data_IF_077587790788
#
_entry.id   IF_077587790788
#
_cell.length_a   1.000
_cell.length_b   1.000
_cell.length_c   1.000
_cell.angle_alpha   90.00
_cell.angle_beta   90.00
_cell.angle_gamma   90.00
#
_symmetry.space_group_name_H-M   'P 1'
#
loop_
_entity.id
_entity.type
_entity.pdbx_description
1 polymer ?
#
# COMPACT_ATOMS: atom_id res chain seq x y z
N UNK A 1 -56.24 -15.42 77.49
CA UNK A 1 -55.04 -17.13 76.57
C UNK A 1 -54.96 -17.25 74.98
N UNK A 2 -54.03 -16.05 75.36
CA UNK A 2 -53.01 -15.67 75.43
C UNK A 2 -51.75 -16.98 75.65
N UNK A 3 -50.76 -16.97 75.55
CA UNK A 3 -49.17 -16.08 74.98
C UNK A 3 -48.53 -16.56 74.60
N UNK A 4 -47.40 -16.45 73.62
CA UNK A 4 -46.03 -16.76 73.32
C UNK A 4 -45.32 -17.52 74.98
N UNK A 5 -44.23 -18.17 74.73
CA UNK A 5 -42.91 -17.54 74.25
C UNK A 5 -41.84 -18.73 73.66
N UNK A 6 -40.52 -17.97 73.06
CA UNK A 6 -39.27 -17.86 73.33
C UNK A 6 -38.66 -19.29 73.84
N UNK A 7 -37.76 -19.60 72.63
CA UNK A 7 -36.16 -19.70 73.40
C UNK A 7 -35.33 -21.24 72.55
N UNK A 8 -34.23 -20.68 71.85
CA UNK A 8 -32.92 -21.45 71.43
C UNK A 8 -32.28 -22.22 72.41
N UNK A 9 -31.40 -22.94 71.97
CA UNK A 9 -29.83 -23.24 72.58
C UNK A 9 -29.26 -23.83 70.87
N UNK A 10 -27.39 -23.53 70.91
CA UNK A 10 -26.55 -24.10 70.36
C UNK A 10 -26.47 -25.50 70.76
N UNK A 11 -25.59 -26.22 70.73
CA UNK A 11 -24.31 -26.84 70.36
C UNK A 11 -23.70 -28.14 69.77
N UNK A 12 -22.45 -27.90 69.29
CA UNK A 12 -21.67 -28.90 68.67
C UNK A 12 -21.22 -30.21 69.04
N UNK A 13 -20.41 -31.26 68.57
CA UNK A 13 -19.77 -31.68 67.46
C UNK A 13 -20.13 -33.03 67.62
N UNK A 14 -19.49 -34.46 66.63
CA UNK A 14 -18.78 -34.92 66.37
C UNK A 14 -19.08 -36.09 64.98
N UNK A 15 -17.80 -36.06 63.74
CA UNK A 15 -17.92 -36.77 63.06
C UNK A 15 -16.80 -38.18 63.85
N UNK A 16 -16.76 -39.29 63.39
CA UNK A 16 -17.42 -39.34 61.52
C UNK A 16 -16.99 -41.43 61.63
N UNK A 17 -17.68 -41.77 60.34
CA UNK A 17 -17.72 -43.20 59.86
C UNK A 17 -19.52 -43.55 59.96
N UNK A 18 -19.48 -43.80 58.64
CA UNK A 18 -19.06 -44.38 56.87
C UNK A 18 -20.35 -44.77 56.33
N UNK A 19 -20.06 -43.39 55.20
CA UNK A 19 -20.84 -43.66 54.17
C UNK A 19 -19.90 -43.57 52.97
N UNK A 20 -20.04 -44.96 52.13
CA UNK A 20 -19.69 -45.61 50.88
C UNK A 20 -19.16 -44.43 49.97
N UNK A 21 -18.00 -44.39 49.64
CA UNK A 21 -17.30 -44.21 48.71
C UNK A 21 -17.23 -44.67 47.11
N UNK A 22 -18.31 -44.15 46.04
CA UNK A 22 -18.78 -44.51 44.68
C UNK A 22 -17.60 -43.70 44.31
N UNK A 23 -16.94 -44.91 43.74
CA UNK A 23 -15.39 -45.00 43.05
C UNK A 23 -15.56 -44.08 41.50
N UNK A 24 -15.57 -42.60 41.97
CA UNK A 24 -14.66 -41.55 40.55
C UNK A 24 -14.00 -42.16 40.40
N UNK A 25 -13.29 -42.48 39.31
CA UNK A 25 -12.12 -42.40 38.89
C UNK A 25 -11.44 -41.52 39.27
N UNK A 26 -10.48 -42.09 39.45
CA UNK A 26 -8.80 -40.77 39.61
C UNK A 26 -8.52 -40.41 37.97
N UNK A 27 -8.94 -38.97 37.96
CA UNK A 27 -7.99 -38.42 36.67
C UNK A 27 -6.75 -38.90 36.48
N UNK A 28 -6.79 -39.38 35.05
CA UNK A 28 -4.99 -40.67 34.75
C UNK A 28 -4.44 -39.02 35.22
N UNK A 29 -3.00 -39.90 35.36
CA UNK A 29 -1.92 -39.24 35.77
C UNK A 29 -1.67 -37.73 34.43
N UNK A 30 -1.94 -36.47 35.07
CA UNK A 30 -1.24 -35.61 33.82
C UNK A 30 -0.02 -36.03 33.64
N UNK A 31 0.55 -36.75 32.38
CA UNK A 31 1.59 -36.70 31.41
C UNK A 31 2.06 -35.35 31.52
N UNK A 32 3.14 -35.17 31.95
CA UNK A 32 3.81 -33.88 31.38
C UNK A 32 3.94 -33.93 29.99
N UNK A 33 3.41 -32.76 29.08
CA UNK A 33 3.29 -32.69 27.94
C UNK A 33 4.81 -32.87 27.17
N UNK A 34 4.84 -34.56 26.49
CA UNK A 34 6.24 -34.55 25.89
C UNK A 34 6.51 -33.47 24.94
N UNK A 35 7.53 -32.49 25.18
CA UNK A 35 8.00 -31.68 24.51
C UNK A 35 8.49 -31.80 23.15
N UNK A 36 7.50 -31.86 21.83
CA UNK A 36 8.10 -31.87 20.72
C UNK A 36 9.02 -30.66 19.74
N UNK A 37 10.63 -31.75 19.43
CA UNK A 37 11.07 -30.94 18.61
C UNK A 37 10.92 -29.99 17.06
N UNK A 38 11.65 -29.09 16.52
CA UNK A 38 11.42 -29.09 15.46
C UNK A 38 11.67 -30.29 14.41
N UNK A 39 12.89 -31.16 15.06
CA UNK A 39 13.37 -32.15 14.12
C UNK A 39 12.47 -33.14 14.00
N UNK A 40 11.52 -33.43 15.18
CA UNK A 40 10.72 -34.41 15.43
C UNK A 40 9.53 -33.99 14.62
N UNK A 41 9.27 -32.79 14.04
CA UNK A 41 7.90 -32.96 13.84
C UNK A 41 8.21 -32.73 12.04
N UNK A 42 9.51 -32.33 11.77
CA UNK A 42 9.78 -32.10 10.27
C UNK A 42 9.96 -34.28 9.79
N UNK A 43 10.80 -34.82 10.57
CA UNK A 43 10.61 -36.12 9.87
C UNK A 43 9.13 -36.98 10.30
N UNK A 44 8.71 -36.46 11.51
CA UNK A 44 6.67 -37.21 11.52
C UNK A 44 5.83 -36.50 9.98
N UNK A 45 6.40 -35.07 9.21
CA UNK A 45 5.87 -34.91 7.78
C UNK A 45 6.21 -35.34 7.24
N UNK A 46 7.68 -35.78 6.78
CA UNK A 46 8.38 -36.62 5.86
C UNK A 46 7.83 -38.18 5.66
N UNK A 47 7.78 -38.38 6.83
CA UNK A 47 6.84 -39.58 7.31
C UNK A 47 5.68 -39.73 6.67
N UNK A 48 4.73 -38.96 6.53
CA UNK A 48 3.00 -38.32 5.99
C UNK A 48 2.82 -38.98 7.47
N UNK A 49 2.88 -39.07 8.43
CA UNK A 49 2.17 -38.85 9.52
C UNK A 49 1.38 -37.94 10.42
N UNK A 50 0.00 -38.51 11.04
CA UNK A 50 -0.53 -37.20 11.63
C UNK A 50 0.24 -36.19 12.64
N UNK A 51 0.75 -35.13 12.37
CA UNK A 51 1.43 -34.22 13.52
C UNK A 51 0.45 -33.64 14.15
N UNK A 52 0.18 -34.04 15.68
CA UNK A 52 -0.41 -33.19 16.82
C UNK A 52 1.01 -32.50 17.38
N UNK A 53 0.69 -31.12 17.21
CA UNK A 53 1.39 -30.34 18.41
C UNK A 53 0.82 -29.44 18.79
N UNK A 54 1.16 -29.69 20.79
CA UNK A 54 0.20 -28.29 21.47
C UNK A 54 0.85 -27.00 21.36
N UNK A 55 0.22 -26.40 22.12
CA UNK A 55 0.99 -24.29 21.45
C UNK A 55 2.40 -24.40 22.64
N UNK A 56 2.22 -25.43 23.65
CA UNK A 56 3.24 -25.38 24.65
C UNK A 56 4.27 -25.85 23.39
N UNK A 57 4.53 -27.01 23.13
CA UNK A 57 5.49 -27.93 21.74
C UNK A 57 5.57 -26.21 21.20
N UNK A 58 5.21 -25.55 20.37
CA UNK A 58 5.47 -24.96 19.29
C UNK A 58 6.28 -23.54 19.98
N UNK A 59 5.54 -22.63 21.14
CA UNK A 59 6.55 -22.27 21.78
C UNK A 59 7.58 -22.44 22.58
N UNK A 60 7.93 -23.72 22.68
CA UNK A 60 9.26 -24.75 22.96
C UNK A 60 10.23 -24.60 21.54
N UNK A 61 9.47 -24.97 20.48
CA UNK A 61 10.17 -24.87 19.27
C UNK A 61 10.71 -23.20 18.77
N UNK A 62 9.92 -22.68 19.12
CA UNK A 62 10.64 -21.05 18.73
C UNK A 62 11.67 -20.58 19.68
N UNK A 63 11.55 -21.01 20.97
CA UNK A 63 12.44 -20.75 21.88
C UNK A 63 14.16 -21.67 21.73
N UNK A 64 13.86 -22.78 21.37
CA UNK A 64 15.04 -24.02 22.06
C UNK A 64 15.51 -23.79 20.48
N UNK A 65 14.86 -24.36 18.84
CA UNK A 65 15.38 -24.76 17.81
C UNK A 65 15.53 -23.28 16.88
N UNK A 66 14.68 -22.18 17.47
CA UNK A 66 14.67 -21.24 16.35
C UNK A 66 15.31 -19.97 17.08
N UNK A 67 15.67 -19.83 18.30
CA UNK A 67 16.01 -19.24 19.15
C UNK A 67 15.73 -17.75 19.20
N UNK A 68 13.98 -17.93 18.82
CA UNK A 68 13.64 -16.81 19.47
C UNK A 68 13.56 -16.45 21.06
N UNK A 69 13.86 -15.05 21.15
CA UNK A 69 14.12 -14.52 22.48
C UNK A 69 12.21 -13.95 22.72
N UNK A 70 11.86 -14.83 23.57
CA UNK A 70 10.04 -14.60 23.94
C UNK A 70 10.31 -13.83 25.17
N UNK A 71 11.06 -13.64 25.87
CA UNK A 71 11.44 -12.24 26.78
C UNK A 71 11.33 -11.03 25.88
N UNK A 72 11.76 -10.74 24.94
CA UNK A 72 11.69 -9.58 23.92
C UNK A 72 10.53 -9.21 23.56
N UNK A 73 9.94 -9.85 23.58
CA UNK A 73 7.96 -10.49 22.44
C UNK A 73 7.25 -9.05 22.90
N UNK A 74 6.37 -8.63 22.47
CA UNK A 74 4.70 -7.80 23.05
C UNK A 74 3.80 -9.26 23.87
N UNK A 75 3.22 -8.57 24.69
CA UNK A 75 2.26 -9.47 25.10
C UNK A 75 1.50 -10.31 24.42
N UNK A 76 1.36 -11.43 24.42
CA UNK A 76 0.57 -12.22 23.47
C UNK A 76 1.28 -12.53 21.79
N UNK A 77 2.44 -11.98 21.47
CA UNK A 77 2.69 -12.74 20.27
C UNK A 77 3.72 -13.77 20.29
N UNK A 78 3.84 -14.22 21.34
CA UNK A 78 3.79 -15.85 21.54
C UNK A 78 3.16 -16.80 20.71
N UNK A 79 2.21 -16.56 21.02
CA UNK A 79 0.90 -17.11 20.81
C UNK A 79 0.51 -16.76 19.06
N UNK A 80 0.94 -15.85 18.56
CA UNK A 80 0.71 -15.52 17.25
C UNK A 80 1.97 -15.89 16.32
N UNK A 81 3.11 -16.10 16.85
CA UNK A 81 4.53 -16.80 16.25
C UNK A 81 4.15 -18.41 16.69
N UNK A 82 3.37 -18.54 17.67
CA UNK A 82 4.01 -20.46 17.64
C UNK A 82 2.67 -20.65 16.21
N UNK A 83 1.02 -19.74 16.14
CA UNK A 83 0.03 -20.45 15.22
C UNK A 83 0.67 -19.93 13.89
N UNK A 84 1.45 -18.82 13.77
CA UNK A 84 2.29 -18.64 12.41
C UNK A 84 3.20 -19.70 12.39
N UNK A 85 4.08 -20.30 13.40
CA UNK A 85 5.01 -21.62 12.80
C UNK A 85 4.30 -22.43 12.45
N UNK A 86 2.96 -22.82 12.85
CA UNK A 86 2.49 -24.84 12.68
C UNK A 86 1.48 -23.70 11.03
N UNK A 87 1.00 -22.88 10.98
CA UNK A 87 1.26 -22.55 9.41
C UNK A 87 2.18 -22.39 8.16
N UNK A 88 2.93 -21.68 8.76
CA UNK A 88 4.78 -22.25 8.02
C UNK A 88 5.03 -23.09 7.83
N UNK A 89 5.02 -23.96 8.61
CA UNK A 89 5.25 -25.82 8.53
C UNK A 89 4.85 -26.13 7.53
N UNK A 90 3.13 -25.95 7.36
CA UNK A 90 2.18 -26.65 6.59
C UNK A 90 2.92 -26.51 5.30
N UNK A 91 2.94 -24.76 4.71
CA UNK A 91 3.10 -24.35 3.89
C UNK A 91 4.39 -24.15 2.80
N UNK A 92 5.55 -25.20 3.81
CA UNK A 92 6.69 -25.05 3.23
C UNK A 92 6.46 -25.38 1.70
N UNK A 93 7.37 -24.70 0.76
CA UNK A 93 7.52 -24.84 -0.61
C UNK A 93 8.31 -26.42 -0.38
N UNK A 94 9.07 -26.64 -0.05
CA UNK A 94 10.43 -27.88 0.13
C UNK A 94 9.56 -29.04 0.21
N UNK A 95 8.29 -29.23 0.66
CA UNK A 95 7.58 -30.28 0.72
C UNK A 95 7.46 -31.21 -0.45
N UNK A 96 7.46 -30.20 -1.68
CA UNK A 96 7.92 -30.87 -3.03
C UNK A 96 8.70 -31.29 -3.70
N UNK A 97 9.70 -31.35 -2.90
CA UNK A 97 11.06 -32.26 -2.91
C UNK A 97 11.08 -33.57 -2.06
N UNK A 98 10.00 -33.79 -2.03
CA UNK A 98 9.97 -35.42 -1.10
C UNK A 98 10.52 -36.22 -1.91
N UNK A 99 10.07 -36.64 -3.25
CA UNK A 99 10.57 -37.50 -4.12
C UNK A 99 12.26 -37.60 -4.18
N UNK A 100 13.13 -36.37 -4.24
CA UNK A 100 14.19 -36.33 -4.52
C UNK A 100 15.12 -36.59 -2.34
N UNK A 101 14.31 -36.70 -1.44
CA UNK A 101 14.44 -37.05 -0.16
C UNK A 101 14.46 -39.03 -0.26
N UNK A 102 13.32 -39.57 -0.88
CA UNK A 102 13.35 -40.95 -1.23
C UNK A 102 14.12 -41.39 -1.70
N UNK A 103 14.70 -40.58 -3.21
CA UNK A 103 15.55 -41.40 -4.09
C UNK A 103 17.32 -41.26 -3.90
N UNK A 104 17.66 -40.60 -2.58
CA UNK A 104 18.97 -40.74 -1.90
C UNK A 104 19.47 -38.95 -2.57
N UNK A 105 18.82 -38.08 -3.08
CA UNK A 105 19.15 -37.48 -3.88
C UNK A 105 19.25 -35.80 -3.29
N UNK A 106 18.58 -36.16 -2.00
CA UNK A 106 18.91 -34.60 -0.71
C UNK A 106 19.11 -35.48 0.43
N UNK A 107 20.16 -35.23 1.53
CA UNK A 107 20.52 -35.02 2.43
C UNK A 107 19.68 -34.70 3.15
N UNK A 108 19.07 -35.79 3.76
CA UNK A 108 18.20 -34.95 5.71
C UNK A 108 18.66 -34.06 6.33
N UNK A 109 19.59 -34.04 6.42
CA UNK A 109 20.53 -32.89 7.40
C UNK A 109 20.40 -31.25 6.68
N UNK A 110 20.78 -31.49 5.24
CA UNK A 110 20.67 -30.27 4.26
C UNK A 110 19.22 -30.13 4.08
N UNK A 111 18.14 -30.63 3.69
CA UNK A 111 17.04 -30.12 3.72
C UNK A 111 16.28 -29.46 4.99
N UNK A 112 16.54 -30.24 6.35
CA UNK A 112 16.19 -29.77 7.66
C UNK A 112 16.64 -27.96 7.95
N UNK A 113 17.67 -28.14 7.53
CA UNK A 113 18.50 -26.69 7.73
C UNK A 113 17.69 -25.58 6.82
N UNK A 114 17.42 -26.06 5.63
CA UNK A 114 16.49 -25.13 4.63
C UNK A 114 15.50 -24.53 5.17
N UNK A 115 14.42 -26.00 5.67
CA UNK A 115 13.05 -25.85 6.43
C UNK A 115 13.31 -24.56 7.43
N UNK A 116 14.50 -25.17 8.17
CA UNK A 116 14.48 -24.24 9.81
C UNK A 116 15.22 -22.57 9.25
N UNK A 117 15.60 -22.29 8.53
CA UNK A 117 16.03 -21.29 7.73
C UNK A 117 14.98 -20.38 7.61
N UNK A 118 14.02 -21.37 6.36
CA UNK A 118 13.06 -20.96 6.34
C UNK A 118 11.41 -20.23 7.12
N UNK A 119 11.73 -20.95 7.82
CA UNK A 119 10.88 -20.34 9.36
C UNK A 119 11.45 -19.47 10.05
N UNK A 120 12.56 -19.40 10.55
CA UNK A 120 12.88 -18.45 11.11
C UNK A 120 13.05 -16.71 10.08
N UNK A 121 13.54 -16.82 8.79
CA UNK A 121 13.25 -15.55 7.99
C UNK A 121 11.28 -15.32 7.93
N UNK A 122 10.55 -16.21 7.60
CA UNK A 122 9.11 -15.72 8.47
C UNK A 122 8.94 -15.19 9.33
N UNK A 123 9.42 -16.00 10.20
CA UNK A 123 8.69 -15.24 11.80
C UNK A 123 9.80 -14.41 12.31
N UNK A 124 10.96 -13.98 11.91
CA UNK A 124 11.52 -12.76 11.59
C UNK A 124 11.00 -11.60 10.95
N UNK A 125 10.12 -11.95 9.92
CA UNK A 125 9.35 -10.90 9.43
C UNK A 125 8.38 -10.23 10.32
N UNK A 126 7.48 -11.67 10.59
CA UNK A 126 6.42 -11.14 11.55
C UNK A 126 7.12 -10.29 13.07
N UNK A 127 8.02 -10.33 13.27
CA UNK A 127 8.48 -9.62 14.64
C UNK A 127 8.87 -7.95 14.38
N UNK A 128 9.57 -8.12 13.10
CA UNK A 128 9.98 -7.08 12.90
C UNK A 128 9.20 -5.81 12.26
N UNK A 129 7.80 -6.70 11.54
CA UNK A 129 6.26 -5.64 11.89
C UNK A 129 6.16 -5.50 12.69
N UNK A 130 5.73 -6.16 13.93
CA UNK A 130 5.30 -6.26 14.87
C UNK A 130 5.58 -5.10 15.86
N UNK A 131 7.04 -4.86 15.89
CA UNK A 131 7.92 -3.81 16.02
C UNK A 131 7.46 -2.75 15.56
N UNK A 132 7.85 -2.94 14.43
CA UNK A 132 7.58 -1.41 13.66
C UNK A 132 6.13 -0.66 13.38
N UNK A 133 5.16 -1.64 14.20
CA UNK A 133 3.90 -1.43 14.33
C UNK A 133 3.43 -0.83 15.97
N UNK A 134 3.78 -0.64 16.68
CA UNK A 134 3.77 0.15 18.06
C UNK A 134 2.67 0.17 18.85
N UNK A 135 2.25 -1.20 19.06
CA UNK A 135 0.88 -1.59 19.76
C UNK A 135 1.11 -1.17 21.22
N UNK A 136 0.98 -0.39 22.09
CA UNK A 136 0.24 -0.33 23.19
C UNK A 136 -0.52 0.61 23.38
N UNK A 137 -1.46 0.19 24.65
CA UNK A 137 -1.19 -0.24 25.80
C UNK A 137 -3.11 -1.34 25.61
N UNK A 138 -2.89 -1.97 26.64
CA UNK A 138 -4.01 -3.05 27.20
C UNK A 138 -5.31 -2.23 27.26
N UNK A 139 -6.84 -3.07 26.89
CA UNK A 139 -7.87 -3.30 26.80
C UNK A 139 -8.60 -2.49 26.01
N UNK A 140 -8.81 -3.28 24.84
CA UNK A 140 -10.12 -3.32 24.17
C UNK A 140 -10.82 -4.06 23.98
N UNK A 141 -11.77 -5.28 24.27
CA UNK A 141 -12.73 -5.94 23.75
C UNK A 141 -12.30 -6.05 21.84
N UNK A 142 -12.77 -7.29 21.59
CA UNK A 142 -13.03 -8.05 20.16
C UNK A 142 -14.19 -7.24 19.26
N UNK A 143 -13.97 -6.40 19.08
CA UNK A 143 -14.93 -6.09 17.76
C UNK A 143 -14.67 -6.40 16.56
N UNK A 144 -14.99 -7.02 15.74
CA UNK A 144 -15.19 -7.18 14.40
C UNK A 144 -14.90 -6.38 13.70
N UNK A 145 -14.11 -6.16 12.45
CA UNK A 145 -13.94 -5.17 12.09
C UNK A 145 -15.44 -5.48 10.85
N UNK A 146 -16.28 -4.81 10.96
CA UNK A 146 -17.09 -4.04 10.21
C UNK A 146 -16.89 -3.10 9.14
N UNK A 147 -17.13 -3.31 7.95
CA UNK A 147 -17.06 -2.30 7.23
C UNK A 147 -17.18 -1.08 7.50
N UNK A 148 -16.28 -0.32 7.49
CA UNK A 148 -16.31 1.24 7.92
C UNK A 148 -15.70 1.50 6.26
N UNK A 149 -16.99 1.97 5.55
CA UNK A 149 -16.40 3.15 4.68
C UNK A 149 -15.87 4.60 5.15
N UNK A 150 -15.10 4.67 3.63
CA UNK A 150 -14.79 6.36 3.62
C UNK A 150 -14.78 7.11 4.94
N UNK A 151 -13.29 8.01 5.02
CA UNK A 151 -12.83 9.44 5.80
C UNK A 151 -12.54 8.80 6.91
N UNK A 152 -11.80 8.99 7.31
CA UNK A 152 -10.98 10.60 7.93
C UNK A 152 -9.79 10.26 8.23
N UNK A 153 -8.97 11.41 8.02
CA UNK A 153 -7.42 11.42 8.13
C UNK A 153 -7.50 11.69 9.81
N UNK A 154 -6.90 10.40 10.20
CA UNK A 154 -6.17 10.25 11.63
C UNK A 154 -4.69 10.63 11.45
N UNK A 155 -4.39 12.32 11.39
CA UNK A 155 -3.07 12.46 11.83
C UNK A 155 -3.69 12.84 12.77
N UNK A 156 -3.46 13.22 14.41
CA UNK A 156 -3.76 13.96 15.50
C UNK A 156 -3.32 15.22 15.23
N UNK A 157 -4.66 16.48 15.41
CA UNK A 157 -4.17 17.83 14.45
C UNK A 157 -3.85 18.47 16.36
N UNK A 158 -2.93 18.13 17.66
CA UNK A 158 -2.87 19.08 18.56
C UNK A 158 -1.89 17.96 19.70
N UNK A 159 -1.54 16.84 18.58
CA UNK A 159 -0.27 16.45 19.45
C UNK A 159 0.90 17.26 19.60
N UNK A 160 1.53 17.20 21.58
CA UNK A 160 2.81 17.36 22.24
C UNK A 160 3.34 16.43 21.20
N UNK A 161 4.45 17.35 20.72
CA UNK A 161 5.31 16.37 19.91
C UNK A 161 6.92 16.05 21.28
N UNK A 162 6.21 14.89 21.53
CA UNK A 162 6.71 14.05 23.00
C UNK A 162 7.84 13.26 22.18
N UNK A 163 9.15 14.32 21.86
CA UNK A 163 10.22 13.70 21.58
C UNK A 163 11.48 13.86 22.42
N UNK A 164 11.52 13.96 23.80
CA UNK A 164 12.70 13.76 24.53
C UNK A 164 11.84 13.24 26.00
N UNK A 165 12.47 11.50 26.50
CA UNK A 165 12.32 11.18 27.51
C UNK A 165 12.40 12.02 29.20
N UNK A 166 12.83 13.26 28.65
CA UNK A 166 13.14 13.65 29.97
C UNK A 166 12.48 15.51 30.03
N UNK A 167 11.59 15.84 28.75
CA UNK A 167 11.03 16.64 29.07
C UNK A 167 8.88 16.91 28.58
N UNK A 168 8.55 16.19 29.40
CA UNK A 168 7.09 16.61 29.59
C UNK A 168 6.64 17.84 29.84
N UNK A 169 6.36 18.55 28.97
CA UNK A 169 5.34 19.58 28.37
C UNK A 169 4.60 19.16 28.80
N UNK A 170 3.72 18.79 29.36
CA UNK A 170 2.02 18.74 29.78
C UNK A 170 1.10 19.36 28.66
N UNK A 171 0.91 19.34 27.44
CA UNK A 171 -0.19 20.06 26.90
C UNK A 171 -1.62 19.96 26.98
N UNK A 172 -2.49 20.45 27.57
CA UNK A 172 -3.88 20.20 28.24
C UNK A 172 -4.46 19.17 26.42
N UNK A 173 -5.17 18.35 27.51
CA UNK A 173 -6.14 17.63 26.12
C UNK A 173 -7.09 18.96 25.40
N UNK A 174 -6.64 18.77 24.26
CA UNK A 174 -8.13 19.76 23.42
C UNK A 174 -9.48 18.29 22.67
N UNK A 175 -10.75 19.30 23.26
CA UNK A 175 -11.84 18.39 23.00
C UNK A 175 -11.83 19.00 21.69
N UNK A 176 -11.39 19.49 20.86
CA UNK A 176 -11.44 19.65 19.53
C UNK A 176 -10.82 19.98 18.70
N UNK A 177 -11.31 18.59 17.18
CA UNK A 177 -10.37 18.34 16.37
C UNK A 177 -10.93 19.71 14.85
N UNK A 178 -9.74 19.62 14.07
CA UNK A 178 -9.70 20.89 13.40
C UNK A 178 -9.63 20.79 12.69
N UNK A 179 -10.58 19.54 11.84
CA UNK A 179 -10.26 19.37 10.08
C UNK A 179 -10.19 20.89 9.23
N UNK A 180 -8.86 20.64 8.45
CA UNK A 180 -8.78 21.50 7.05
C UNK A 180 -8.82 20.84 5.92
N UNK A 181 -9.81 20.85 5.31
CA UNK A 181 -10.28 20.74 4.11
C UNK A 181 -10.63 21.53 2.89
N UNK A 182 -10.91 21.53 1.75
CA UNK A 182 -10.51 22.46 0.68
C UNK A 182 -9.60 21.81 -0.71
N UNK A 183 -9.52 23.00 -2.00
CA UNK A 183 -8.87 22.60 -2.78
C UNK A 183 -7.04 23.35 -2.59
N UNK A 184 -6.20 22.38 -2.59
CA UNK A 184 -4.90 22.97 -2.46
C UNK A 184 -4.55 24.46 -3.38
N UNK A 185 -4.99 24.41 -4.34
CA UNK A 185 -4.83 26.38 -5.40
C UNK A 185 -5.55 27.43 -3.85
N UNK A 186 -6.51 27.01 -3.53
CA UNK A 186 -7.30 27.82 -2.49
C UNK A 186 -6.66 28.14 -1.08
N UNK A 187 -6.16 27.20 -0.14
CA UNK A 187 -5.29 27.01 0.83
C UNK A 187 -3.98 27.66 0.56
N UNK A 188 -3.43 26.95 -0.60
CA UNK A 188 -1.81 27.70 -1.10
C UNK A 188 -2.13 29.26 -0.93
N UNK A 189 -2.90 29.81 -1.37
CA UNK A 189 -2.98 31.80 -1.91
C UNK A 189 -3.39 32.47 -0.36
N UNK A 190 -4.21 31.51 0.42
CA UNK A 190 -5.08 32.21 1.38
C UNK A 190 -3.74 32.54 2.09
N UNK A 191 -3.94 33.97 2.89
CA UNK A 191 -2.67 35.05 4.03
C UNK A 191 -3.97 35.08 5.06
N UNK A 192 -3.46 34.82 6.41
CA UNK A 192 -4.25 35.25 7.55
C UNK A 192 -3.00 36.78 8.35
N UNK A 193 -4.03 37.69 8.02
CA UNK A 193 -3.14 39.23 8.83
C UNK A 193 -4.07 39.41 10.08
N UNK A 194 -3.45 39.54 11.62
CA UNK A 194 -3.90 40.02 12.42
C UNK A 194 -4.03 41.33 12.33
N UNK A 195 -5.50 42.38 12.50
CA UNK A 195 -5.49 43.75 12.23
C UNK A 195 -6.06 43.82 13.71
N UNK A 196 -5.69 44.37 15.17
CA UNK A 196 -6.14 44.54 15.78
C UNK A 196 -6.76 43.44 16.38
N UNK A 197 -8.40 43.07 16.20
CA UNK A 197 -9.17 41.99 17.20
C UNK A 197 -9.59 41.71 15.84
N UNK A 198 -9.05 41.85 14.82
CA UNK A 198 -9.73 40.94 13.58
C UNK A 198 -8.78 40.17 12.77
N UNK A 199 -9.85 39.26 12.45
CA UNK A 199 -8.30 38.26 11.04
C UNK A 199 -8.82 38.69 9.99
N UNK A 200 -7.97 39.37 9.03
CA UNK A 200 -8.56 39.42 7.45
C UNK A 200 -7.64 38.67 7.34
N UNK A 201 -8.26 37.96 6.07
CA UNK A 201 -8.14 36.46 5.47
C UNK A 201 -8.39 37.68 3.89
N UNK A 202 -6.71 37.43 3.01
CA UNK A 202 -6.42 38.00 2.12
C UNK A 202 -6.06 36.50 0.91
N UNK A 203 -6.64 36.95 -0.13
CA UNK A 203 -6.00 35.88 -0.90
C UNK A 203 -5.04 36.43 -2.23
N UNK A 204 -3.78 35.56 -2.22
CA UNK A 204 -2.67 35.75 -3.46
C UNK A 204 -2.97 35.54 -4.32
N UNK A 205 -2.62 36.10 -6.04
CA UNK A 205 -3.34 36.21 -7.13
C UNK A 205 -2.87 34.55 -7.58
N UNK A 206 -3.79 33.86 -7.97
CA UNK A 206 -3.56 32.71 -8.90
C UNK A 206 -2.49 32.60 -9.27
N UNK A 207 -1.58 31.56 -9.83
CA UNK A 207 -0.37 31.82 -10.77
C UNK A 207 -0.92 31.40 -12.33
N UNK A 208 -0.30 32.42 -13.23
CA UNK A 208 -0.73 32.13 -14.20
C UNK A 208 -0.80 30.48 -14.93
N UNK A 209 -1.88 29.88 -15.63
CA UNK A 209 -1.88 28.69 -16.44
C UNK A 209 -0.89 28.53 -16.96
N UNK A 210 -0.28 27.68 -17.48
CA UNK A 210 0.81 27.10 -18.31
C UNK A 210 0.64 25.94 -18.78
N UNK A 211 0.83 25.52 -20.37
CA UNK A 211 -0.24 24.44 -20.92
C UNK A 211 0.61 23.24 -20.55
N UNK A 212 0.67 21.89 -20.32
CA UNK A 212 1.00 20.90 -19.61
C UNK A 212 2.01 20.13 -21.19
N UNK A 213 3.17 19.74 -21.14
CA UNK A 213 3.05 18.79 -21.68
C UNK A 213 2.49 17.32 -21.52
N UNK A 214 2.64 16.20 -22.50
CA UNK A 214 1.93 14.93 -22.67
C UNK A 214 2.63 14.39 -20.78
N UNK A 215 4.03 14.29 -20.87
CA UNK A 215 4.99 13.64 -19.41
C UNK A 215 4.19 14.88 -18.25
N UNK A 216 4.32 15.58 -18.45
CA UNK A 216 3.98 16.44 -17.54
C UNK A 216 2.32 16.18 -17.17
N UNK A 217 1.75 16.37 -17.81
CA UNK A 217 0.11 15.96 -17.44
C UNK A 217 -0.17 14.37 -16.92
N UNK A 218 0.80 13.62 -17.79
CA UNK A 218 0.49 12.13 -17.00
C UNK A 218 0.90 12.28 -15.45
N UNK A 219 1.93 13.12 -15.33
CA UNK A 219 2.22 12.86 -13.73
C UNK A 219 1.99 14.07 -12.58
N UNK A 220 0.49 14.95 -13.50
CA UNK A 220 0.23 16.26 -12.75
C UNK A 220 -1.03 15.32 -11.69
N UNK A 221 -1.11 15.74 -10.39
CA UNK A 221 -2.18 15.96 -9.42
C UNK A 221 -3.18 15.67 -9.65
N UNK A 222 -3.92 13.87 -9.53
CA UNK A 222 -5.23 13.74 -9.68
C UNK A 222 -5.65 13.06 -10.99
N UNK A 223 -4.50 13.35 -12.46
CA UNK A 223 -5.06 12.81 -13.24
C UNK A 223 -4.83 11.12 -13.68
N UNK A 224 -6.06 10.54 -14.37
CA UNK A 224 -5.88 9.10 -14.52
C UNK A 224 -5.88 9.00 -16.29
N UNK A 225 -5.38 8.22 -16.41
CA UNK A 225 -5.80 7.56 -17.85
C UNK A 225 -5.69 6.40 -17.61
N UNK A 226 -6.37 6.08 -19.17
CA UNK A 226 -6.82 4.80 -19.79
C UNK A 226 -6.84 4.54 -20.85
N UNK A 227 -5.77 3.27 -21.37
CA UNK A 227 -5.59 3.07 -22.42
C UNK A 227 -6.67 1.54 -22.65
N UNK A 228 -7.39 1.70 -23.93
CA UNK A 228 -8.06 0.61 -24.04
C UNK A 228 -7.59 -0.27 -25.55
N UNK A 229 -7.20 -1.14 -26.05
CA UNK A 229 -7.28 -1.29 -27.28
C UNK A 229 -7.83 -2.95 -27.27
N UNK A 230 -7.50 -3.33 -28.91
CA UNK A 230 -8.30 -4.83 -27.99
C UNK A 230 -7.20 -5.89 -28.03
N UNK A 231 -6.10 -6.11 -27.95
CA UNK A 231 -5.59 -7.25 -26.98
C UNK A 231 -5.33 -6.46 -25.38
N UNK A 232 -4.77 -5.47 -25.43
CA UNK A 232 -4.64 -4.42 -24.20
C UNK A 232 -5.20 -3.46 -23.34
N UNK A 233 -5.68 -3.73 -22.12
CA UNK A 233 -6.26 -2.61 -21.61
C UNK A 233 -5.09 -2.10 -20.22
N UNK A 234 -5.12 -1.08 -20.15
CA UNK A 234 -4.10 -0.98 -19.16
C UNK A 234 -4.83 0.59 -18.13
N UNK A 235 -4.58 0.92 -16.99
CA UNK A 235 -5.08 2.08 -16.51
C UNK A 235 -3.49 3.11 -15.80
N UNK A 236 -3.38 3.74 -15.61
CA UNK A 236 -2.62 4.67 -14.61
C UNK A 236 -3.38 5.98 -14.09
N UNK A 237 -2.96 6.19 -12.75
CA UNK A 237 -3.79 7.24 -11.86
C UNK A 237 -3.41 8.23 -10.57
N UNK A 238 -2.87 9.38 -10.93
CA UNK A 238 -1.95 9.91 -9.50
C UNK A 238 -3.07 10.03 -8.58
N UNK A 239 -2.92 8.92 -7.59
CA UNK A 239 -3.39 9.01 -6.16
C UNK A 239 -2.79 10.15 -5.33
N UNK A 240 -2.34 11.01 -5.54
CA UNK A 240 -1.81 12.26 -4.85
C UNK A 240 -2.88 12.60 -3.83
N UNK A 241 -2.34 12.35 -2.15
CA UNK A 241 -2.79 12.68 -0.88
C UNK A 241 -2.36 13.29 -0.27
N UNK A 242 -3.13 14.71 -0.25
CA UNK A 242 -2.71 15.74 0.75
C UNK A 242 -2.60 15.74 2.42
N UNK A 243 -1.57 15.14 2.95
CA UNK A 243 -1.78 15.16 4.77
C UNK A 243 -1.50 16.59 5.28
N UNK A 244 -3.05 17.65 5.94
CA UNK A 244 -2.56 18.59 6.60
C UNK A 244 -2.88 18.46 7.99
N UNK A 245 -1.80 19.43 8.11
CA UNK A 245 -1.79 20.00 9.91
C UNK A 245 -1.33 21.37 10.29
N UNK A 246 -1.76 21.34 11.47
CA UNK A 246 -1.67 22.56 12.38
C UNK A 246 -0.71 22.58 13.71
N UNK A 247 0.60 23.33 13.19
CA UNK A 247 1.33 23.08 14.26
C UNK A 247 1.73 24.64 15.24
N UNK A 248 1.56 24.69 16.52
CA UNK A 248 2.00 25.79 17.36
C UNK A 248 3.70 25.79 17.95
N UNK A 249 4.07 26.64 17.91
CA UNK A 249 5.56 26.85 18.27
C UNK A 249 6.45 26.15 17.62
N UNK A 250 6.50 24.90 16.68
CA UNK A 250 7.63 24.35 16.39
C UNK A 250 7.73 24.11 14.54
N UNK A 251 9.20 23.59 14.23
CA UNK A 251 9.46 23.09 12.92
C UNK A 251 8.98 21.63 12.40
N UNK A 252 8.13 20.98 11.81
CA UNK A 252 8.49 19.64 11.84
C UNK A 252 9.59 18.87 11.64
N UNK A 253 9.51 18.38 12.86
CA UNK A 253 10.78 17.28 12.07
C UNK A 253 10.71 15.69 11.86
N UNK A 254 9.76 15.27 11.92
CA UNK A 254 8.95 13.67 11.92
C UNK A 254 7.91 13.82 10.66
N UNK A 255 8.18 13.08 9.75
CA UNK A 255 6.97 12.47 8.32
C UNK A 255 7.22 11.10 8.62
N UNK A 256 5.94 10.30 8.76
CA UNK A 256 5.66 8.69 7.89
C UNK A 256 6.63 8.51 7.44
N UNK A 257 7.32 7.74 7.40
CA UNK A 257 8.12 6.63 6.37
C UNK A 257 7.36 6.80 5.21
N UNK A 258 7.69 6.37 4.25
CA UNK A 258 6.89 5.83 2.88
C UNK A 258 7.73 4.99 2.92
N UNK A 259 6.56 3.86 2.79
CA UNK A 259 7.02 2.55 2.12
C UNK A 259 6.97 2.78 0.62
N UNK A 260 7.85 1.93 -0.39
CA UNK A 260 8.47 1.81 -1.84
C UNK A 260 7.24 1.42 -2.88
N UNK A 261 6.26 0.15 -2.01
CA UNK A 261 5.17 -0.19 -2.85
C UNK A 261 3.90 -0.21 -1.40
N UNK A 262 2.93 0.60 -1.70
CA UNK A 262 1.50 0.47 -0.87
C UNK A 262 0.91 -0.39 -0.82
N UNK A 263 0.72 -0.67 -2.06
CA UNK A 263 -0.66 -1.61 -2.47
C UNK A 263 -0.82 -2.42 -3.30
N UNK A 264 -1.34 -3.95 -3.06
CA UNK A 264 -1.43 -4.85 -4.41
C UNK A 264 -2.63 -4.99 -4.51
N UNK A 265 -3.87 -4.41 -5.27
CA UNK A 265 -5.25 -4.66 -5.28
C UNK A 265 -5.73 -5.73 -6.49
N UNK A 266 -6.30 -7.10 -5.88
CA UNK A 266 -7.18 -8.36 -7.11
C UNK A 266 -8.00 -7.68 -6.83
N UNK A 267 -8.85 -8.01 -8.32
CA UNK A 267 -10.16 -7.76 -8.83
C UNK A 267 -10.83 -9.05 -8.57
N UNK A 268 -11.84 -9.21 -7.47
CA UNK A 268 -12.33 -10.47 -6.99
C UNK A 268 -13.18 -10.73 -8.18
N UNK A 269 -12.95 -12.23 -7.75
CA UNK A 269 -13.59 -13.11 -9.47
C UNK A 269 -13.29 -13.00 -10.41
N UNK A 270 -11.97 -12.61 -11.14
CA UNK A 270 -11.35 -12.84 -11.86
C UNK A 270 -10.34 -13.60 -12.20
N UNK A 271 -10.10 -14.61 -12.98
CA UNK A 271 -8.69 -15.05 -13.17
C UNK A 271 -7.12 -14.29 -14.02
N UNK A 272 -6.79 -14.33 -12.82
CA UNK A 272 -5.17 -13.82 -13.24
C UNK A 272 -4.04 -14.05 -14.12
N UNK A 273 -3.55 -13.55 -15.10
CA UNK A 273 -2.49 -14.01 -15.86
C UNK A 273 -1.74 -13.30 -15.56
N UNK A 274 -0.50 -14.00 -14.99
CA UNK A 274 1.09 -12.83 -14.82
C UNK A 274 2.36 -13.09 -15.80
N UNK A 275 2.47 -11.67 -16.66
CA UNK A 275 3.48 -11.59 -17.49
C UNK A 275 4.91 -10.58 -16.98
N UNK A 276 6.01 -11.04 -17.50
CA UNK A 276 7.42 -10.50 -17.43
C UNK A 276 7.25 -8.92 -18.06
N UNK A 277 7.89 -8.51 -17.25
CA UNK A 277 8.38 -6.88 -17.87
C UNK A 277 8.74 -6.68 -19.45
N UNK A 278 9.39 -8.29 -19.62
CA UNK A 278 10.16 -8.08 -21.37
C UNK A 278 9.00 -8.49 -21.90
N UNK A 279 8.13 -9.10 -21.22
CA UNK A 279 6.87 -9.76 -22.76
C UNK A 279 6.09 -8.51 -22.90
N UNK A 280 5.71 -7.71 -21.67
CA UNK A 280 4.49 -7.02 -22.11
C UNK A 280 5.52 -5.78 -22.70
N UNK A 281 6.98 -5.49 -22.66
CA UNK A 281 7.44 -4.37 -23.06
C UNK A 281 7.52 -4.55 -24.75
N UNK A 282 7.75 -5.88 -24.57
CA UNK A 282 8.53 -6.28 -26.21
C UNK A 282 6.96 -6.24 -27.28
N UNK A 283 5.69 -6.50 -26.72
CA UNK A 283 4.37 -6.36 -26.67
C UNK A 283 4.11 -5.17 -27.55
N UNK A 284 3.84 -4.16 -26.35
CA UNK A 284 4.45 -2.44 -26.53
C UNK A 284 5.07 -2.24 -28.01
N UNK A 285 6.11 -2.20 -27.55
CA UNK A 285 7.09 -2.00 -28.77
C UNK A 285 6.49 -2.49 -30.23
N UNK A 286 6.39 -3.28 -30.57
CA UNK A 286 5.70 -4.28 -31.88
C UNK A 286 4.28 -3.40 -31.95
N UNK A 287 3.87 -3.34 -31.31
CA UNK A 287 2.21 -2.07 -31.30
C UNK A 287 2.41 -0.98 -31.69
N UNK A 288 3.49 -0.59 -31.06
CA UNK A 288 4.07 1.09 -31.27
C UNK A 288 4.53 0.75 -32.75
N UNK A 289 5.59 0.07 -33.30
CA UNK A 289 6.13 -0.11 -34.44
C UNK A 289 5.30 0.22 -35.63
N UNK A 290 4.28 -0.82 -35.44
CA UNK A 290 2.94 -1.23 -36.98
C UNK A 290 2.36 -0.09 -36.72
N UNK A 291 1.66 0.74 -35.74
CA UNK A 291 0.62 2.07 -35.99
C UNK A 291 1.74 3.26 -36.13
N UNK A 292 3.12 3.19 -36.06
CA UNK A 292 3.91 4.18 -36.80
C UNK A 292 3.73 4.00 -38.34
N UNK A 293 3.53 2.47 -38.85
CA UNK A 293 3.48 2.79 -40.54
C UNK A 293 2.21 2.32 -40.77
N UNK A 294 1.19 2.38 -40.25
CA UNK A 294 -0.52 2.47 -40.50
C UNK A 294 -0.63 3.94 -41.45
N UNK A 295 -1.35 3.52 -42.63
CA UNK A 295 -1.90 4.96 -43.18
C UNK A 295 -2.95 5.86 -42.08
N UNK A 296 -3.21 7.37 -41.93
CA UNK A 296 -4.16 7.72 -41.67
C UNK A 296 -4.16 7.81 -40.18
N UNK A 297 -3.26 7.54 -39.14
CA UNK A 297 -2.94 7.32 -37.69
C UNK A 297 -2.34 9.15 -37.68
N UNK A 298 -2.74 9.79 -36.76
CA UNK A 298 -2.33 11.03 -36.61
C UNK A 298 -0.72 10.78 -35.63
N UNK A 299 -0.12 11.68 -36.11
CA UNK A 299 1.40 11.47 -35.51
C UNK A 299 1.34 11.89 -33.99
N UNK A 300 0.09 13.07 -33.92
CA UNK A 300 0.24 13.54 -32.35
C UNK A 300 -0.10 12.23 -31.47
N UNK A 301 -1.39 11.23 -32.06
CA UNK A 301 -1.41 10.48 -31.39
C UNK A 301 -1.01 9.43 -30.65
N UNK A 302 0.33 8.95 -32.22
CA UNK A 302 1.52 8.23 -31.66
C UNK A 302 2.41 8.15 -30.82
N UNK A 303 2.50 9.67 -31.10
CA UNK A 303 3.40 10.33 -29.82
C UNK A 303 2.57 10.60 -28.32
N UNK A 304 1.65 10.14 -28.08
CA UNK A 304 1.05 10.33 -27.11
C UNK A 304 0.95 8.61 -26.51
N UNK A 305 0.54 8.04 -27.31
CA UNK A 305 1.05 6.32 -27.26
C UNK A 305 2.08 6.54 -26.75
N UNK A 306 3.35 6.67 -27.24
CA UNK A 306 4.85 6.58 -26.86
C UNK A 306 4.88 6.75 -25.59
N UNK A 307 4.95 8.17 -25.10
CA UNK A 307 4.46 8.51 -23.92
C UNK A 307 3.83 8.12 -22.84
N UNK A 308 2.60 7.68 -22.82
CA UNK A 308 1.60 6.84 -22.25
C UNK A 308 2.21 5.70 -21.84
N UNK A 309 2.71 4.56 -22.86
CA UNK A 309 3.43 3.37 -22.69
C UNK A 309 4.63 3.33 -22.05
N UNK A 310 5.50 4.63 -22.72
CA UNK A 310 7.14 4.81 -21.55
C UNK A 310 6.69 4.95 -20.40
N UNK A 311 5.47 5.66 -19.68
CA UNK A 311 5.20 6.38 -18.65
C UNK A 311 4.81 4.91 -17.84
N UNK A 312 3.93 3.80 -18.20
CA UNK A 312 3.21 3.12 -17.96
C UNK A 312 4.61 1.55 -17.22
N UNK A 313 5.35 1.48 -18.52
CA UNK A 313 6.26 0.44 -18.47
C UNK A 313 7.31 1.49 -17.19
N UNK A 314 7.86 2.46 -17.01
CA UNK A 314 8.65 2.92 -16.08
C UNK A 314 8.09 2.62 -14.63
N UNK A 315 6.59 2.66 -14.78
CA UNK A 315 5.59 2.75 -12.84
C UNK A 315 5.97 1.08 -12.62
N UNK A 316 5.94 0.25 -13.90
CA UNK A 316 6.22 -1.45 -13.42
C UNK A 316 7.48 -1.55 -12.61
N UNK A 317 8.80 -1.19 -13.78
CA UNK A 317 10.02 -1.06 -13.01
C UNK A 317 10.43 -0.27 -11.84
N UNK A 318 9.71 0.67 -11.57
CA UNK A 318 9.57 1.66 -10.86
C UNK A 318 9.24 1.05 -9.25
N UNK A 319 7.77 0.36 -9.39
CA UNK A 319 7.21 -0.62 -8.34
C UNK A 319 7.71 -1.65 -7.69
N UNK A 320 8.38 -2.15 -9.33
CA UNK A 320 9.16 -3.82 -9.07
C UNK A 320 8.77 -4.96 -8.26
N UNK A 321 7.39 -4.99 -8.52
CA UNK A 321 6.88 -5.70 -7.66
C UNK A 321 7.18 -7.50 -8.41
N UNK A 322 7.98 -8.44 -7.46
CA UNK A 322 7.84 -9.66 -8.18
C UNK A 322 8.88 -9.37 -9.11
N UNK A 323 9.96 -8.68 -8.96
CA UNK A 323 11.32 -8.41 -10.23
C UNK A 323 10.23 -8.00 -11.81
N UNK A 324 9.56 -7.01 -11.49
CA UNK A 324 8.81 -6.19 -12.61
C UNK A 324 7.60 -6.96 -13.52
N UNK A 325 7.34 -7.84 -12.24
CA UNK A 325 5.73 -8.28 -13.51
C UNK A 325 4.91 -7.64 -13.07
N UNK A 326 4.02 -7.78 -14.27
CA UNK A 326 2.35 -6.97 -14.21
C UNK A 326 1.31 -8.67 -14.35
N UNK A 327 -0.11 -8.67 -14.01
CA UNK A 327 -0.61 -9.11 -13.58
C UNK A 327 -1.71 -8.36 -14.08
N UNK A 328 -2.96 -9.27 -14.52
CA UNK A 328 -4.32 -8.71 -15.48
C UNK A 328 -5.15 -8.76 -13.99
N UNK A 329 -6.29 -7.98 -14.09
CA UNK A 329 -6.68 -7.59 -13.19
C UNK A 329 -6.35 -7.28 -11.90
N UNK A 330 -5.06 -6.85 -11.55
CA UNK A 330 -4.45 -5.94 -10.34
C UNK A 330 -3.82 -4.59 -10.82
N UNK A 331 -4.19 -3.82 -9.59
CA UNK A 331 -3.72 -2.77 -9.71
C UNK A 331 -2.72 -2.67 -8.56
N UNK A 332 -1.69 -1.69 -8.81
CA UNK A 332 -0.55 -1.37 -7.82
C UNK A 332 -0.34 -0.14 -7.60
N UNK A 333 -0.07 0.58 -6.25
CA UNK A 333 -0.10 1.32 -5.54
C UNK A 333 1.50 1.68 -4.97
N UNK A 334 2.08 2.87 -5.68
CA UNK A 334 3.34 2.62 -5.08
C UNK A 334 3.26 3.94 -4.81
N UNK A 335 4.80 5.15 -4.11
CA UNK A 335 4.70 6.50 -3.98
C UNK A 335 6.40 6.61 -5.40
N UNK A 336 5.67 7.07 -5.92
CA UNK A 336 6.45 7.76 -7.79
C UNK A 336 7.98 8.63 -6.52
N UNK A 337 9.07 8.82 -7.10
CA UNK A 337 9.67 9.62 -7.19
C UNK A 337 10.65 9.47 -5.70
N UNK A 338 9.93 9.20 -5.17
CA UNK A 338 10.21 8.37 -3.39
C UNK A 338 10.46 9.88 -3.22
N UNK A 339 10.38 10.37 -3.14
CA UNK A 339 10.51 11.88 -2.08
C UNK A 339 9.28 12.65 -1.91
N UNK A 340 9.59 12.59 -0.34
CA UNK A 340 8.18 13.74 0.03
C UNK A 340 9.09 15.00 -0.06
N UNK A 341 7.26 15.53 -0.50
CA UNK A 341 7.56 17.69 -0.45
C UNK A 341 6.09 17.92 0.37
N UNK A 342 6.58 18.82 0.51
CA UNK A 342 5.62 19.78 1.47
C UNK A 342 5.41 21.84 1.60
N UNK A 343 4.51 22.25 1.84
CA UNK A 343 4.19 23.53 2.06
C UNK A 343 4.15 24.07 3.14
N UNK A 344 4.30 25.20 3.81
CA UNK A 344 4.60 25.37 4.87
C UNK A 344 3.93 27.00 5.02
N UNK A 345 3.31 27.01 5.76
CA UNK A 345 2.45 28.85 5.94
C UNK A 345 3.07 29.02 7.28
N UNK A 346 3.52 30.34 7.70
CA UNK A 346 3.31 30.69 9.42
C UNK A 346 2.76 31.81 9.57
N UNK A 347 1.77 31.66 10.46
CA UNK A 347 1.06 33.10 10.57
C UNK A 347 1.30 33.40 12.08
N UNK A 348 2.17 34.72 12.29
CA UNK A 348 2.40 35.29 13.37
C UNK A 348 1.11 36.46 13.79
N UNK A 349 0.34 35.78 15.27
CA UNK A 349 -0.15 36.93 16.15
C UNK A 349 0.71 37.32 17.11
N UNK A 350 0.37 38.57 17.36
CA UNK A 350 1.04 39.36 18.24
C UNK A 350 -0.27 39.61 19.30
N UNK A 351 -0.01 38.66 20.73
CA UNK A 351 -0.78 39.37 21.70
C UNK A 351 -0.31 39.30 23.14
N UNK A 352 -0.37 40.76 23.31
CA UNK A 352 0.18 41.53 24.18
C UNK A 352 1.74 41.75 23.79
N UNK A 353 2.42 41.19 25.06
CA UNK A 353 3.90 41.70 24.31
C UNK A 353 4.58 40.08 24.11
N UNK A 354 4.08 39.15 24.23
CA UNK A 354 4.02 37.32 23.31
C UNK A 354 3.81 37.37 21.69
N UNK A 355 4.90 37.11 21.30
CA UNK A 355 4.32 36.56 19.32
C UNK A 355 4.04 34.97 19.68
N UNK A 356 3.10 34.47 19.32
CA UNK A 356 2.40 33.05 19.05
C UNK A 356 2.33 33.17 17.49
N UNK A 357 2.97 31.38 17.28
CA UNK A 357 3.47 31.45 16.02
C UNK A 357 2.54 30.34 15.69
N UNK A 358 1.77 29.91 14.43
CA UNK A 358 0.67 28.75 14.31
C UNK A 358 1.31 28.60 12.58
N UNK A 359 1.39 27.11 12.57
CA UNK A 359 2.23 26.89 11.15
C UNK A 359 1.14 25.98 10.76
N UNK A 360 0.49 26.36 8.95
CA UNK A 360 0.17 25.40 8.79
C UNK A 360 0.99 24.97 7.73
N UNK A 361 0.83 23.02 7.79
CA UNK A 361 1.65 21.94 6.78
C UNK A 361 0.88 21.16 5.94
N UNK A 362 1.30 21.30 4.88
CA UNK A 362 0.44 20.78 3.96
C UNK A 362 1.83 19.60 3.36
N UNK A 363 1.90 18.42 3.64
CA UNK A 363 2.52 16.74 3.10
C UNK A 363 1.88 16.42 2.04
N UNK A 364 2.63 15.95 0.57
CA UNK A 364 2.02 15.55 -0.15
C UNK A 364 3.48 14.17 -0.39
N UNK A 365 2.88 13.26 -0.21
CA UNK A 365 3.74 11.95 -1.05
C UNK A 365 3.40 11.59 -2.33
N UNK A 366 4.07 11.68 -3.61
CA UNK A 366 3.53 11.67 -4.79
C UNK A 366 3.14 10.20 -4.72
N UNK A 367 2.16 9.64 -5.16
CA UNK A 367 1.56 8.32 -5.76
C UNK A 367 0.85 7.94 -6.77
N UNK A 368 1.38 6.68 -7.63
CA UNK A 368 0.82 6.41 -8.49
C UNK A 368 0.29 4.88 -8.23
N UNK A 369 -0.58 4.47 -9.13
CA UNK A 369 -1.80 3.68 -9.22
C UNK A 369 -1.77 3.04 -10.48
N UNK A 370 -1.22 2.10 -10.87
CA UNK A 370 -1.00 1.04 -12.16
C UNK A 370 -1.81 -0.17 -12.15
N UNK A 371 -2.26 -0.46 -13.05
CA UNK A 371 -3.17 -2.02 -13.48
C UNK A 371 -2.60 -2.33 -14.96
N UNK A 372 -3.69 -3.26 -14.49
CA UNK A 372 -3.87 -4.15 -16.26
C UNK A 372 -5.14 -4.57 -16.48
N UNK A 373 -6.22 -4.39 -16.84
CA UNK A 373 -7.48 -5.31 -17.16
C UNK A 373 -6.99 -6.46 -17.87
N UNK A 374 -6.94 -6.25 -18.89
CA UNK A 374 -6.82 -7.55 -19.94
C UNK A 374 -5.21 -7.31 -20.65
N UNK A 375 -4.94 -8.48 -20.67
CA UNK A 375 -3.89 -8.94 -21.71
C UNK A 375 -4.54 -9.78 -22.66
N UNK A 376 -4.54 -9.44 -23.75
CA UNK A 376 -4.87 -10.92 -24.72
C UNK A 376 -4.11 -11.70 -25.98
N UNK A 377 -3.29 -10.67 -25.89
CA UNK A 377 -2.25 -10.83 -27.24
C UNK A 377 -1.48 -12.47 -26.71
N UNK A 378 -1.05 -13.45 -27.88
CA UNK A 378 -0.56 -14.67 -27.71
C UNK A 378 0.72 -14.48 -28.67
N UNK A 379 1.17 -15.42 -28.02
CA UNK A 379 2.78 -15.71 -28.84
C UNK A 379 2.40 -16.50 -30.22
N UNK A 380 3.14 -15.71 -31.38
CA UNK A 380 2.93 -16.39 -32.53
C UNK A 380 4.36 -17.68 -31.93
N UNK A 381 4.49 -18.66 -32.09
CA UNK A 381 5.50 -19.89 -31.81
C UNK A 381 5.78 -20.51 -32.99
N UNK A 382 5.24 -20.28 -34.12
CA UNK A 382 5.54 -20.44 -35.56
C UNK A 382 6.81 -19.30 -36.18
N UNK A 383 6.96 -18.25 -35.83
CA UNK A 383 7.89 -17.50 -36.04
C UNK A 383 9.35 -17.10 -34.95
N UNK A 384 10.70 -16.92 -35.41
CA UNK A 384 11.44 -16.73 -34.48
C UNK A 384 11.41 -15.59 -33.63
N UNK A 385 11.96 -15.82 -32.45
CA UNK A 385 11.95 -14.65 -31.32
C UNK A 385 10.22 -14.33 -30.77
N UNK A 386 9.99 -13.71 -29.78
CA UNK A 386 8.45 -13.40 -29.18
C UNK A 386 8.11 -12.35 -30.20
N UNK A 387 6.78 -12.75 -30.69
CA UNK A 387 6.08 -11.51 -31.28
C UNK A 387 4.31 -12.38 -31.22
N UNK A 388 3.93 -11.58 -31.80
CA UNK A 388 2.34 -11.71 -31.46
C UNK A 388 1.16 -11.90 -32.54
N UNK A 389 0.38 -12.92 -32.42
CA UNK A 389 -0.28 -13.18 -33.66
C UNK A 389 -1.14 -12.13 -34.54
N UNK A 390 -2.10 -11.42 -32.89
CA UNK A 390 -2.68 -10.06 -33.47
C UNK A 390 -1.72 -8.90 -34.33
N UNK A 391 -0.64 -8.65 -33.46
CA UNK A 391 0.37 -7.80 -34.37
C UNK A 391 0.85 -8.48 -35.98
N UNK A 392 0.83 -9.63 -35.77
CA UNK A 392 1.26 -10.36 -37.44
C UNK A 392 0.38 -10.08 -38.11
N UNK A 393 -0.84 -10.38 -37.93
CA UNK A 393 -2.23 -10.19 -39.08
C UNK A 393 -2.05 -8.49 -38.94
N UNK A 394 -2.31 -7.79 -37.91
CA UNK A 394 -2.04 -6.17 -38.70
C UNK A 394 -1.60 -5.97 -39.46
N UNK A 395 0.24 -6.31 -39.09
CA UNK A 395 1.10 -6.36 -40.24
C UNK A 395 0.87 -6.64 -41.78
N UNK A 396 -0.21 -7.53 -41.79
CA UNK A 396 -0.29 -7.92 -43.08
C UNK A 396 -1.38 -7.06 -43.30
N UNK A 397 -2.21 -7.08 -42.60
CA UNK A 397 -3.88 -6.21 -43.16
C UNK A 397 -3.37 -4.73 -43.84
N UNK A 398 -2.25 -4.55 -42.79
CA UNK A 398 -1.52 -3.04 -43.48
C UNK A 398 -0.66 -2.83 -44.69
N UNK A 399 0.31 -4.14 -44.83
CA UNK A 399 0.93 -4.60 -45.98
C UNK A 399 -0.17 -4.85 -47.48
N UNK A 400 -1.55 -5.87 -47.32
CA UNK A 400 -2.57 -5.86 -47.95
C UNK A 400 -3.26 -4.87 -48.12
N UNK A 401 -3.29 -3.72 -47.34
CA UNK A 401 -4.42 -2.40 -48.12
C UNK A 401 -5.77 -3.22 -47.66
N UNK A 402 -5.65 -4.33 -46.58
CA UNK A 402 -7.14 -4.48 -46.05
C UNK A 402 -8.42 -3.31 -45.31
N UNK A 403 -8.91 -2.59 -46.31
CA UNK A 403 -9.50 -1.28 -46.19
C UNK A 403 -10.18 -1.45 -44.64
N UNK A 404 -11.50 -2.29 -44.34
CA UNK A 404 -12.65 -2.43 -43.74
C UNK A 404 -11.35 -2.86 -42.17
N UNK A 405 -10.31 -4.18 -42.11
CA UNK A 405 -10.18 -3.68 -40.48
C UNK A 405 -9.22 -2.43 -40.33
N UNK A 406 -8.51 -1.66 -41.22
CA UNK A 406 -7.46 -0.55 -40.95
C UNK A 406 -8.21 0.29 -40.50
N UNK A 407 -9.52 0.65 -41.27
CA UNK A 407 -10.44 1.41 -41.16
C UNK A 407 -10.75 1.96 -39.58
N UNK A 408 -11.26 0.58 -38.81
CA UNK A 408 -11.47 -0.10 -37.28
C UNK A 408 -10.69 0.39 -36.32
N UNK A 409 -9.31 0.06 -37.39
CA UNK A 409 -8.26 0.11 -36.37
C UNK A 409 -7.75 1.67 -36.19
N UNK A 410 -7.62 2.21 -36.99
CA UNK A 410 -7.19 3.51 -37.34
C UNK A 410 -8.41 4.47 -36.56
N UNK A 411 -9.94 4.12 -36.76
CA UNK A 411 -11.11 4.80 -35.73
C UNK A 411 -10.81 4.69 -34.28
N UNK A 412 -10.06 3.47 -33.65
CA UNK A 412 -9.62 2.96 -32.29
C UNK A 412 -8.44 3.88 -31.77
N UNK A 413 -7.76 3.76 -32.28
CA UNK A 413 -6.60 4.89 -32.15
C UNK A 413 -6.73 6.39 -32.69
N UNK A 414 -7.44 6.58 -33.39
CA UNK A 414 -7.36 8.43 -33.68
C UNK A 414 -8.84 8.71 -31.93
N UNK A 415 -9.46 8.25 -31.63
CA UNK A 415 -10.68 8.52 -31.25
C UNK A 415 -10.92 7.50 -30.18
N UNK A 416 -10.98 6.48 -29.62
CA UNK A 416 -11.42 5.82 -28.22
C UNK A 416 -10.38 5.34 -27.55
N UNK A 417 -9.44 4.65 -28.13
CA UNK A 417 -8.35 4.27 -27.41
C UNK A 417 -7.27 4.79 -26.13
N UNK A 418 -7.64 6.10 -26.28
CA UNK A 418 -7.05 7.10 -24.63
C UNK A 418 -8.24 7.99 -24.25
N UNK A 419 -8.37 7.51 -22.90
CA UNK A 419 -9.34 8.20 -21.97
C UNK A 419 -8.72 9.27 -21.19
N UNK A 420 -8.90 9.94 -20.66
CA UNK A 420 -8.05 11.04 -19.82
C UNK A 420 -9.39 11.01 -18.75
N UNK A 421 -8.84 11.32 -17.20
CA UNK A 421 -9.50 11.25 -16.30
C UNK A 421 -8.95 12.40 -15.29
N UNK A 422 -9.84 13.27 -14.58
CA UNK A 422 -9.78 13.83 -13.44
C UNK A 422 -10.39 13.24 -11.93
N UNK A 423 -9.06 12.46 -11.71
CA UNK A 423 -9.53 11.38 -10.49
C UNK A 423 -10.88 12.67 -9.34
N UNK A 424 -10.07 14.09 -9.21
CA UNK A 424 -10.67 14.42 -7.85
C UNK A 424 -12.12 14.81 -8.66
N UNK A 425 -12.90 15.07 -9.67
CA UNK A 425 -14.35 15.41 -9.73
C UNK A 425 -14.78 14.59 -10.17
N UNK A 426 -14.00 13.13 -10.51
CA UNK A 426 -14.20 11.69 -11.04
C UNK A 426 -15.16 12.47 -12.86
N UNK A 427 -14.39 13.02 -13.50
CA UNK A 427 -14.76 13.17 -14.68
C UNK A 427 -14.03 12.62 -15.66
N UNK A 428 -14.64 12.36 -16.82
CA UNK A 428 -13.78 11.48 -17.81
C UNK A 428 -13.33 12.37 -19.39
N UNK A 429 -12.45 12.16 -20.31
CA UNK A 429 -12.55 12.81 -21.27
C UNK A 429 -11.92 11.98 -22.47
N UNK A 430 -12.74 11.89 -23.39
CA UNK A 430 -12.06 11.00 -24.60
C UNK A 430 -12.46 11.72 -25.85
N UNK A 431 -11.99 11.00 -26.73
CA UNK A 431 -11.93 11.67 -28.50
C UNK A 431 -11.04 12.06 -28.58
N UNK A 432 -10.63 12.61 -29.92
CA UNK A 432 -9.89 13.34 -30.57
C UNK A 432 -8.98 14.60 -29.62
N UNK A 433 -10.19 15.22 -29.24
CA UNK A 433 -9.40 16.19 -28.25
C UNK A 433 -9.38 16.03 -26.63
N UNK A 434 -9.60 14.91 -26.58
CA UNK A 434 -9.31 14.74 -24.74
C UNK A 434 -8.38 15.49 -23.94
N UNK A 435 -7.07 15.10 -24.76
CA UNK A 435 -5.84 16.41 -23.67
C UNK A 435 -6.33 17.80 -23.77
N UNK A 436 -7.01 18.44 -24.81
CA UNK A 436 -7.45 19.73 -24.58
C UNK A 436 -8.66 19.63 -23.55
N UNK A 437 -9.22 19.17 -23.44
CA UNK A 437 -10.70 19.13 -22.80
C UNK A 437 -10.17 18.77 -21.41
N UNK A 438 -9.34 18.06 -21.31
CA UNK A 438 -8.91 17.72 -19.85
C UNK A 438 -7.90 18.74 -19.00
N UNK A 439 -6.81 19.43 -20.10
CA UNK A 439 -6.17 20.82 -19.77
C UNK A 439 -7.39 22.03 -19.38
N UNK A 440 -8.23 22.22 -20.20
CA UNK A 440 -9.15 23.23 -20.32
C UNK A 440 -10.35 22.90 -18.99
N UNK A 441 -10.26 21.95 -18.60
CA UNK A 441 -11.07 21.64 -17.27
C UNK A 441 -10.03 21.84 -16.04
N UNK A 442 -9.01 21.55 -15.89
CA UNK A 442 -7.86 21.48 -15.27
C UNK A 442 -7.68 22.89 -14.97
N UNK A 443 -7.53 23.97 -16.07
CA UNK A 443 -7.59 25.63 -16.29
C UNK A 443 -8.83 26.31 -15.02
N UNK A 444 -9.38 25.65 -15.52
CA UNK A 444 -10.93 26.39 -15.07
C UNK A 444 -11.27 26.11 -13.67
N UNK A 445 -11.00 24.95 -13.38
CA UNK A 445 -11.30 23.95 -12.18
C UNK A 445 -10.61 23.79 -10.86
N UNK A 446 -9.18 23.44 -11.34
CA UNK A 446 -7.81 23.50 -10.09
C UNK A 446 -7.12 24.18 -10.62
N UNK A 447 -6.87 24.89 -11.37
CA UNK A 447 -5.99 26.19 -11.53
C UNK A 447 -4.17 25.50 -11.79
N UNK A 448 -3.26 25.91 -11.93
CA UNK A 448 -1.95 25.51 -11.41
C UNK A 448 -1.51 25.00 -10.20
N UNK A 449 -0.91 24.02 -9.72
CA UNK A 449 -0.24 24.03 -8.69
C UNK A 449 0.82 24.87 -7.92
N UNK A 450 1.39 24.92 -6.93
CA UNK A 450 2.21 26.02 -6.67
C UNK A 450 3.73 25.57 -5.80
N UNK A 451 4.60 26.06 -6.19
CA UNK A 451 5.50 25.25 -5.69
C UNK A 451 5.97 24.45 -4.29
N UNK A 452 6.77 23.81 -4.36
CA UNK A 452 6.54 23.18 -3.18
C UNK A 452 8.42 22.92 -2.88
N UNK A 453 8.27 22.43 -1.05
CA UNK A 453 9.94 22.50 -0.90
C UNK A 453 9.79 20.70 -0.79
N UNK A 454 11.26 19.91 -1.11
CA UNK A 454 11.71 18.90 -0.32
C UNK A 454 12.04 18.63 1.06
N UNK A 455 11.33 17.31 1.13
CA UNK A 455 11.25 17.71 2.57
C UNK A 455 12.73 17.14 3.11
N UNK A 456 13.61 16.80 2.85
CA UNK A 456 15.23 15.83 2.36
C UNK A 456 15.99 17.66 2.60
N UNK A 457 16.19 18.12 0.96
CA UNK A 457 17.11 19.01 0.96
C UNK A 457 16.44 20.02 1.44
N UNK A 458 15.10 20.19 1.69
CA UNK A 458 14.67 22.03 2.00
C UNK A 458 14.63 22.68 0.34
N UNK A 459 15.40 22.17 -0.58
CA UNK A 459 15.05 22.60 -2.11
C UNK A 459 13.93 23.48 -2.18
N UNK A 460 13.39 24.31 -3.18
CA UNK A 460 12.10 24.93 -3.65
C UNK A 460 12.24 24.18 -5.14
N UNK A 461 11.29 23.64 -5.20
CA UNK A 461 10.89 23.06 -6.11
C UNK A 461 9.33 23.19 -7.46
N UNK A 462 9.46 23.34 -8.77
CA UNK A 462 8.50 24.13 -9.59
C UNK A 462 7.64 22.61 -9.95
N UNK A 463 6.49 22.46 -9.37
CA UNK A 463 5.53 21.15 -9.85
C UNK A 463 5.52 20.55 -11.22
N UNK A 464 5.89 22.07 -12.56
CA UNK A 464 5.66 21.63 -13.80
C UNK A 464 7.05 21.23 -13.91
N UNK A 465 7.78 21.21 -13.17
CA UNK A 465 9.76 20.47 -13.34
C UNK A 465 9.41 19.29 -12.49
N UNK A 466 9.09 19.05 -11.29
CA UNK A 466 8.82 17.48 -11.36
C UNK A 466 8.16 16.51 -11.60
N UNK A 467 6.84 17.22 -12.43
CA UNK A 467 6.15 15.99 -13.06
C UNK A 467 6.32 15.89 -14.43
N UNK A 468 7.35 16.77 -15.01
CA UNK A 468 8.51 16.35 -15.97
C UNK A 468 9.12 14.99 -15.99
N UNK A 469 9.72 14.86 -14.69
CA UNK A 469 10.61 14.26 -13.82
C UNK A 469 9.99 12.99 -13.06
N UNK A 470 8.91 12.64 -13.38
CA UNK A 470 7.98 11.69 -12.39
C UNK A 470 8.50 11.87 -10.71
N UNK A 471 8.42 13.46 -10.62
CA UNK A 471 8.50 13.86 -9.16
C UNK A 471 9.63 13.19 -8.75
N UNK A 472 10.68 13.11 -9.51
CA UNK A 472 12.21 13.02 -8.94
C UNK A 472 12.84 14.28 -8.92
N UNK A 473 13.81 14.62 -7.92
CA UNK A 473 14.95 15.47 -8.32
C UNK A 473 16.05 15.36 -7.52
N UNK A 474 17.57 15.60 -8.01
CA UNK A 474 18.42 15.35 -7.00
C UNK A 474 18.54 16.36 -6.31
N UNK A 475 18.39 15.40 -4.89
CA UNK A 475 18.38 15.51 -3.46
C UNK A 475 20.04 16.11 -2.92
N UNK A 476 20.78 17.13 -3.58
CA UNK A 476 21.53 17.47 -2.72
C UNK A 476 21.44 17.69 -1.21
N UNK A 477 22.29 16.87 0.15
CA UNK A 477 22.05 17.40 0.92
C UNK A 477 22.61 18.69 1.23
N UNK A 478 22.06 19.39 1.80
CA UNK A 478 22.94 20.77 2.52
C UNK A 478 23.82 20.68 3.58
#
# INVERSE_FOLDING_TARGET
MTSLPKILPKLLPKKPLNEVKVWEPEPPPQSEPTVITLRQCFTTIVDRKPLHVSMSSLRHILATDLNVNILTLQVGMDNVLAEALAHYMKLWPGWSRSSEYFTGQLLFKKWFEKFRQYLMYKLNYIIMKSQSLGLVDNDVEIVEPKEKKDSLDAGVQTDPVVYNINQQENKPDSPYKLSISGPPYILNTLVFVKQGNDILIKQHSERPWTDLTVKQLMNWPHVGIEIKLPDLSISRKNNLEYKRYVGLHSDIKNVPPLNTTTEVKEVKGCSFAVFSFEFIQTYISQFLEIVKKCPKVKSDRIEMLEHLFADYLNDVKEANVYKNTVCTYTNVSYHIGKSIYFRNKRIMSTVGNKNEIVNFYEFFAPKVEYGMQYFKAVSDVQKTGTNFRSLNRLKTSIAENQLKELEEFVFIINNTCITFLCILCKKSHSGPYAKQSLLNHFKQEHKLEQSVLCFKCRRQHDVLTLSADRWKHQCIHP
#
